data_IF_637311361315
#
_entry.id   IF_637311361315
#
_cell.length_a   1.000
_cell.length_b   1.000
_cell.length_c   1.000
_cell.angle_alpha   90.00
_cell.angle_beta   90.00
_cell.angle_gamma   90.00
#
_symmetry.space_group_name_H-M   'P 1'
#
loop_
_entity.id
_entity.type
_entity.pdbx_description
1 polymer ?
#
# COMPACT_ATOMS: atom_id res chain seq x y z
N UNK A 1 -25.84 2.24 -4.14
CA UNK A 1 -24.73 2.04 -5.37
C UNK A 1 -24.06 2.66 -6.23
N UNK A 2 -23.08 3.27 -6.63
CA UNK A 2 -22.52 4.12 -7.02
C UNK A 2 -21.65 4.11 -8.10
N UNK A 3 -21.14 4.04 -9.20
CA UNK A 3 -19.97 4.22 -10.08
C UNK A 3 -19.56 5.19 -10.30
N UNK A 4 -18.28 5.25 -11.66
CA UNK A 4 -17.71 6.50 -11.83
C UNK A 4 -16.40 6.29 -12.42
N UNK A 5 -15.73 7.13 -12.94
CA UNK A 5 -14.20 7.31 -13.76
C UNK A 5 -13.83 8.12 -13.08
N UNK A 6 -11.90 7.88 -12.04
CA UNK A 6 -11.55 8.91 -11.27
C UNK A 6 -10.12 8.43 -12.05
N UNK A 7 -9.08 9.03 -11.74
CA UNK A 7 -7.72 8.64 -11.60
C UNK A 7 -7.69 7.89 -12.82
N UNK A 8 -7.83 7.59 -13.84
CA UNK A 8 -7.98 7.20 -15.30
C UNK A 8 -8.16 5.77 -15.13
N UNK A 9 -9.36 5.14 -13.90
CA UNK A 9 -9.92 3.74 -13.65
C UNK A 9 -11.45 4.00 -13.63
N UNK A 10 -11.39 3.11 -12.90
CA UNK A 10 -13.28 3.00 -12.54
C UNK A 10 -13.45 3.07 -11.24
N UNK A 11 -14.09 3.24 -10.72
CA UNK A 11 -14.59 2.95 -9.15
C UNK A 11 -15.89 2.45 -8.98
N UNK A 12 -16.24 1.66 -9.47
CA UNK A 12 -17.81 1.22 -8.13
C UNK A 12 -18.34 0.73 -7.07
N UNK A 13 -19.48 1.04 -6.09
CA UNK A 13 -18.91 0.89 -4.80
C UNK A 13 -20.97 0.63 -4.28
N UNK A 14 -20.29 -0.16 -3.55
CA UNK A 14 -22.15 0.39 -2.51
C UNK A 14 -21.55 0.86 -0.93
N UNK A 15 -22.58 1.96 -0.30
CA UNK A 15 -22.23 2.32 0.46
C UNK A 15 -23.21 2.35 1.66
N UNK A 16 -23.77 2.27 2.84
CA UNK A 16 -25.00 2.13 3.46
C UNK A 16 -25.04 3.20 4.38
N UNK A 17 -25.81 4.12 4.87
CA UNK A 17 -25.54 5.28 6.17
C UNK A 17 -26.46 4.76 7.12
N UNK A 18 -26.75 4.41 8.18
CA UNK A 18 -27.46 4.29 9.42
C UNK A 18 -27.64 5.56 10.28
N UNK A 19 -28.53 5.68 10.81
CA UNK A 19 -28.27 6.57 11.95
C UNK A 19 -28.78 5.96 13.45
N UNK A 20 -29.07 4.65 13.76
CA UNK A 20 -29.58 4.13 15.17
C UNK A 20 -28.31 3.92 16.16
N UNK A 21 -28.80 5.04 16.99
CA UNK A 21 -28.07 4.93 18.01
C UNK A 21 -26.21 5.52 17.50
N UNK A 22 -26.51 6.11 16.41
CA UNK A 22 -25.08 7.11 16.40
C UNK A 22 -24.94 7.50 14.86
N UNK A 23 -23.93 7.70 14.12
CA UNK A 23 -24.20 7.76 12.52
C UNK A 23 -23.07 6.19 12.48
N UNK A 24 -23.50 5.72 11.38
CA UNK A 24 -23.18 4.31 11.05
C UNK A 24 -22.42 4.13 9.12
N UNK A 25 -21.38 4.13 8.70
CA UNK A 25 -20.65 4.06 7.86
C UNK A 25 -20.90 2.09 7.11
N UNK A 26 -21.06 1.50 6.43
CA UNK A 26 -20.84 0.50 5.86
C UNK A 26 -20.69 0.57 4.06
N UNK A 27 -19.89 -0.19 3.97
CA UNK A 27 -19.81 -0.16 2.67
C UNK A 27 -18.36 -0.96 1.43
N UNK A 28 -18.39 -1.03 0.35
CA UNK A 28 -17.93 -1.81 -0.43
C UNK A 28 -17.38 -0.82 -1.14
N UNK A 29 -16.09 -1.49 -2.03
CA UNK A 29 -15.33 -0.04 -2.95
C UNK A 29 -14.40 -1.02 -3.71
N UNK A 30 -14.42 -0.94 -5.11
CA UNK A 30 -13.85 -1.95 -6.48
C UNK A 30 -13.19 -0.68 -6.98
N UNK A 31 -12.14 -1.09 -6.94
CA UNK A 31 -10.77 0.59 -7.99
C UNK A 31 -10.11 -0.47 -8.55
N UNK A 32 -10.94 -0.17 -9.77
CA UNK A 32 -10.07 -0.87 -11.02
C UNK A 32 -9.24 0.11 -12.27
N UNK A 33 -7.98 -0.54 -12.56
CA UNK A 33 -7.34 -0.25 -13.34
C UNK A 33 -6.62 1.71 -13.14
N UNK A 34 -6.75 1.96 -11.43
CA UNK A 34 -6.09 3.51 -11.20
C UNK A 34 -5.16 3.62 -11.48
N UNK A 35 -4.64 4.88 -11.38
CA UNK A 35 -3.37 5.70 -11.72
C UNK A 35 -3.27 5.49 -10.08
N UNK A 36 -1.68 4.87 -9.74
CA UNK A 36 -1.48 4.72 -8.57
C UNK A 36 -1.02 6.18 -8.05
N UNK A 37 -0.40 6.98 -8.62
CA UNK A 37 0.56 7.74 -8.36
C UNK A 37 -0.96 8.93 -7.85
N UNK A 38 -1.15 8.93 -8.92
CA UNK A 38 -2.83 9.70 -8.87
C UNK A 38 -3.56 10.18 -7.52
N UNK A 39 -3.80 8.59 -7.25
CA UNK A 39 -5.03 8.74 -6.72
C UNK A 39 -4.07 8.29 -5.13
N UNK A 40 -2.88 8.10 -4.93
CA UNK A 40 -2.00 7.86 -3.69
C UNK A 40 -1.98 9.86 -3.11
N UNK A 41 -1.80 10.62 -4.45
CA UNK A 41 -0.90 11.92 -4.03
C UNK A 41 -2.67 13.05 -3.85
N UNK A 42 -4.20 12.37 -4.10
CA UNK A 42 -5.21 12.74 -3.72
C UNK A 42 -5.26 12.30 -2.46
N UNK A 43 -4.92 11.28 -2.14
CA UNK A 43 -5.19 11.03 -0.86
C UNK A 43 -4.43 11.32 0.02
N UNK A 44 -3.59 12.41 -0.10
CA UNK A 44 -2.25 12.96 0.34
C UNK A 44 -1.09 12.15 1.02
N UNK A 45 -1.37 10.78 0.27
CA UNK A 45 -0.31 10.01 1.33
C UNK A 45 1.23 10.19 0.40
N UNK A 46 2.22 10.40 1.03
CA UNK A 46 3.74 10.59 0.93
C UNK A 46 4.19 9.33 0.15
N UNK A 47 3.84 7.87 0.27
CA UNK A 47 4.25 6.66 -0.84
C UNK A 47 4.17 7.17 -2.19
N UNK A 48 5.68 6.89 -2.46
CA UNK A 48 5.69 7.24 -3.95
C UNK A 48 5.89 5.75 -4.88
N UNK A 49 4.43 5.42 -5.04
CA UNK A 49 4.52 4.16 -5.99
C UNK A 49 3.50 4.28 -7.41
N UNK A 50 4.16 3.85 -8.06
CA UNK A 50 3.80 4.28 -9.53
C UNK A 50 3.10 2.80 -10.48
N UNK A 51 1.98 2.95 -11.02
CA UNK A 51 1.65 1.97 -11.75
C UNK A 51 0.06 1.28 -11.78
N UNK A 52 -0.50 0.70 -12.16
CA UNK A 52 -2.06 0.31 -12.40
C UNK A 52 -2.46 -0.29 -11.35
N UNK A 53 -2.84 0.32 -10.25
CA UNK A 53 -3.64 -0.18 -8.91
C UNK A 53 -5.10 -0.65 -9.27
N UNK A 54 -5.26 -1.97 -8.61
CA UNK A 54 -6.79 -2.64 -9.00
C UNK A 54 -6.83 -2.57 -6.97
N UNK A 55 -7.95 -2.74 -6.41
CA UNK A 55 -8.37 -3.24 -5.49
C UNK A 55 -9.82 -3.24 -5.00
N UNK A 56 -10.18 -4.16 -4.23
CA UNK A 56 -11.47 -4.47 -3.25
C UNK A 56 -11.14 -4.61 -1.77
N UNK A 57 -11.82 -3.57 -1.60
CA UNK A 57 -11.88 -2.94 0.06
C UNK A 57 -13.53 -2.50 0.49
N UNK A 58 -13.37 -2.90 1.75
CA UNK A 58 -14.49 -3.17 2.70
C UNK A 58 -14.15 -1.30 3.48
N UNK A 59 -15.05 -0.59 4.08
CA UNK A 59 -15.07 0.70 4.21
C UNK A 59 -16.66 0.46 5.55
N UNK A 60 -15.64 0.55 6.69
CA UNK A 60 -16.48 0.88 8.21
C UNK A 60 -16.27 2.41 9.35
N UNK A 61 -17.23 2.75 9.08
CA UNK A 61 -17.03 3.76 10.50
C UNK A 61 -18.61 3.95 11.11
N UNK A 62 -17.82 4.23 12.60
CA UNK A 62 -19.07 4.08 13.51
C UNK A 62 -18.57 5.60 14.53
N UNK A 63 -19.76 6.16 14.44
CA UNK A 63 -19.57 7.85 15.05
C UNK A 63 -20.50 8.10 15.93
N UNK A 64 -20.64 9.07 17.40
CA UNK A 64 -21.48 9.28 17.99
C UNK A 64 -22.14 10.41 16.72
N UNK A 65 -21.40 11.49 15.82
CA UNK A 65 -21.69 12.44 14.96
C UNK A 65 -21.59 12.18 13.45
N UNK A 66 -22.08 12.51 12.65
CA UNK A 66 -22.27 12.55 11.08
C UNK A 66 -20.68 13.08 10.88
N UNK A 67 -19.93 14.50 11.55
CA UNK A 67 -19.20 15.06 10.87
C UNK A 67 -17.56 13.74 11.30
N UNK A 68 -17.95 13.33 12.55
CA UNK A 68 -16.52 12.26 13.21
C UNK A 68 -16.70 11.01 12.52
N UNK A 69 -17.24 10.82 11.49
CA UNK A 69 -17.42 9.47 10.49
C UNK A 69 -16.21 9.64 9.86
N UNK A 70 -15.64 10.46 9.53
CA UNK A 70 -14.20 10.33 8.29
C UNK A 70 -13.17 10.19 9.33
N UNK A 71 -13.15 10.62 10.63
CA UNK A 71 -11.94 9.96 11.86
C UNK A 71 -12.37 8.67 11.78
N UNK A 72 -13.72 8.33 12.22
CA UNK A 72 -14.06 6.68 12.30
C UNK A 72 -13.46 5.94 10.90
N UNK A 73 -13.22 6.19 10.08
CA UNK A 73 -13.16 5.48 9.05
C UNK A 73 -12.14 4.60 9.01
N UNK A 74 -12.62 2.92 8.91
CA UNK A 74 -11.52 1.88 9.18
C UNK A 74 -11.54 1.41 7.57
N UNK A 75 -10.63 1.22 6.43
CA UNK A 75 -10.78 0.87 5.49
C UNK A 75 -9.79 -1.06 5.15
N UNK A 76 -10.68 -1.98 4.94
CA UNK A 76 -9.53 -2.93 4.72
C UNK A 76 -9.64 -3.58 3.38
N UNK A 77 -8.79 -4.61 2.68
CA UNK A 77 -9.21 -5.47 1.73
C UNK A 77 -7.33 -5.77 1.15
N UNK A 78 -7.79 -6.68 0.22
CA UNK A 78 -6.39 -6.58 -1.18
C UNK A 78 -6.11 -5.76 -1.71
N UNK A 79 -4.76 -5.43 -2.84
CA UNK A 79 -5.01 -4.54 -3.85
C UNK A 79 -3.70 -5.41 -4.39
N UNK A 80 -3.97 -4.83 -5.56
CA UNK A 80 -2.76 -5.09 -6.81
C UNK A 80 -2.44 -4.01 -7.83
N UNK A 81 -0.80 -3.60 -7.76
CA UNK A 81 -0.41 -2.82 -8.57
C UNK A 81 0.66 -3.62 -9.71
N UNK A 82 -0.24 -3.56 -10.54
CA UNK A 82 0.71 -4.03 -11.93
C UNK A 82 1.72 -2.85 -12.72
N UNK A 83 2.62 -3.30 -12.90
CA UNK A 83 3.67 -2.51 -13.79
C UNK A 83 4.28 -1.41 -13.81
N UNK A 84 4.57 -1.36 -12.52
CA UNK A 84 5.13 -0.21 -11.40
C UNK A 84 6.59 -0.07 -10.74
N UNK A 85 6.59 0.95 -9.96
CA UNK A 85 8.04 1.78 -9.79
C UNK A 85 7.77 1.50 -8.09
N UNK A 86 8.67 1.29 -7.02
CA UNK A 86 8.38 2.00 -5.53
C UNK A 86 9.71 3.23 -5.96
N UNK A 87 9.53 3.83 -5.49
CA UNK A 87 10.36 5.13 -4.90
C UNK A 87 10.76 4.80 -4.14
N UNK A 88 12.08 5.42 -3.67
CA UNK A 88 12.68 5.71 -2.14
C UNK A 88 13.65 4.11 -1.65
N UNK A 89 13.24 3.31 -2.40
CA UNK A 89 13.83 1.87 -2.78
C UNK A 89 14.53 1.47 -3.52
N UNK A 90 15.94 0.62 -3.61
CA UNK A 90 16.68 0.27 -4.17
C UNK A 90 16.40 -1.30 -3.48
N UNK A 91 15.65 -2.49 -3.45
CA UNK A 91 15.76 -3.71 -3.59
C UNK A 91 16.78 -4.84 -4.24
N UNK A 92 16.87 -4.03 -5.34
CA UNK A 92 18.20 -4.86 -5.79
C UNK A 92 19.52 -4.57 -5.04
N UNK A 93 19.66 -3.30 -5.62
CA UNK A 93 21.18 -2.69 -4.51
C UNK A 93 20.96 -3.36 -3.07
N UNK A 94 20.38 -3.02 -2.30
CA UNK A 94 19.94 -4.14 -0.98
C UNK A 94 20.65 -5.48 -1.04
N UNK A 95 19.70 -5.99 -1.82
CA UNK A 95 20.45 -7.85 -2.08
C UNK A 95 21.93 -7.50 -1.98
N UNK A 96 22.02 -6.83 -3.18
CA UNK A 96 23.75 -7.11 -3.64
C UNK A 96 24.97 -7.00 -2.39
N UNK A 97 24.33 -5.46 -1.92
CA UNK A 97 25.12 -5.08 -0.64
C UNK A 97 25.17 -6.32 0.49
N UNK A 98 24.72 -6.66 0.48
CA UNK A 98 23.91 -8.04 1.31
C UNK A 98 23.42 -7.22 2.41
N UNK A 99 22.75 -5.89 2.69
CA UNK A 99 22.08 -5.36 3.79
C UNK A 99 22.81 -4.36 4.35
N UNK A 100 24.36 -4.16 3.89
CA UNK A 100 25.18 -3.42 4.27
C UNK A 100 25.39 -2.07 4.01
N UNK A 101 24.61 -1.32 2.58
CA UNK A 101 23.83 -0.47 2.25
C UNK A 101 22.61 -0.06 2.53
N UNK A 102 22.32 1.15 3.25
CA UNK A 102 21.04 1.37 3.39
C UNK A 102 20.67 1.92 1.85
N UNK A 103 19.35 1.23 1.26
CA UNK A 103 19.07 1.38 0.27
C UNK A 103 18.18 2.44 0.43
N UNK A 104 18.83 4.04 0.27
CA UNK A 104 18.50 5.04 0.28
C UNK A 104 18.48 5.63 -0.94
N UNK A 105 17.11 6.14 -1.17
CA UNK A 105 16.58 6.41 -2.97
C UNK A 105 16.81 5.43 -3.56
N UNK A 106 16.76 5.74 -5.27
CA UNK A 106 16.69 4.93 -6.12
C UNK A 106 15.25 4.37 -6.45
N UNK A 107 15.03 3.49 -7.18
CA UNK A 107 13.84 2.78 -7.32
C UNK A 107 13.54 1.38 -7.66
N UNK A 108 12.45 0.84 -7.39
CA UNK A 108 12.62 -1.04 -7.26
C UNK A 108 11.50 -1.12 -8.41
N UNK A 109 11.55 -0.83 -9.35
CA UNK A 109 10.48 -1.52 -10.94
C UNK A 109 9.99 -3.03 -10.42
N UNK A 110 8.64 -3.18 -10.32
CA UNK A 110 8.08 -4.41 -10.51
C UNK A 110 6.84 -4.72 -11.68
N UNK A 111 6.34 -5.99 -11.97
CA UNK A 111 5.83 -6.23 -12.37
C UNK A 111 4.35 -6.89 -11.57
N UNK A 112 4.64 -6.89 -10.70
CA UNK A 112 3.31 -7.18 -9.49
C UNK A 112 3.35 -6.74 -8.56
N UNK A 113 2.90 -5.93 -7.31
CA UNK A 113 2.83 -5.84 -6.19
C UNK A 113 1.33 -6.14 -5.47
N UNK A 114 1.65 -7.14 -4.62
CA UNK A 114 0.05 -7.28 -3.90
C UNK A 114 0.03 -7.38 -2.52
N UNK A 115 -1.11 -7.35 -1.73
CA UNK A 115 -0.80 -6.80 -0.57
C UNK A 115 -2.14 -7.17 -0.09
N UNK A 116 -2.52 -7.17 1.33
CA UNK A 116 -3.97 -6.74 2.31
C UNK A 116 -3.55 -5.15 2.80
N UNK A 117 -3.93 -4.47 2.86
CA UNK A 117 -4.41 -2.76 3.57
C UNK A 117 -5.34 -3.10 4.81
N UNK A 118 -5.36 -2.64 5.63
CA UNK A 118 -5.79 -2.31 6.73
C UNK A 118 -5.41 -0.78 7.25
N UNK A 119 -6.67 0.27 6.50
CA UNK A 119 -6.22 1.01 7.27
C UNK A 119 -7.14 1.95 8.52
N UNK A 120 -6.40 2.69 9.31
CA UNK A 120 -7.40 2.93 10.83
C UNK A 120 -6.80 4.48 11.33
N UNK A 121 -7.33 4.91 12.41
CA UNK A 121 -7.09 6.19 12.77
C UNK A 121 -5.84 6.39 13.48
N UNK A 122 -4.98 5.30 13.83
CA UNK A 122 -3.75 5.37 14.35
C UNK A 122 -2.61 4.90 13.05
N UNK A 123 -2.64 4.10 12.95
CA UNK A 123 -2.18 3.34 12.02
C UNK A 123 -2.52 2.71 10.66
N UNK A 124 -1.66 2.74 9.99
CA UNK A 124 -2.16 2.07 8.80
C UNK A 124 -1.23 0.59 8.49
N UNK A 125 -1.61 -0.20 8.09
CA UNK A 125 -0.81 -1.90 8.02
C UNK A 125 -1.15 -2.11 6.16
N UNK A 126 0.26 -2.54 5.35
CA UNK A 126 -0.03 -3.37 4.90
C UNK A 126 0.93 -4.65 4.88
N UNK A 127 -0.31 -5.73 4.87
CA UNK A 127 0.24 -7.00 4.98
C UNK A 127 0.18 -7.81 3.58
N UNK A 128 0.99 -8.88 4.13
CA UNK A 128 1.00 -10.10 2.88
C UNK A 128 1.89 -9.51 1.18
N UNK A 129 2.53 -8.36 1.91
CA UNK A 129 2.90 -7.51 1.06
C UNK A 129 3.94 -9.05 0.07
N UNK A 130 3.74 -8.84 -0.94
CA UNK A 130 4.60 -9.59 -2.34
C UNK A 130 4.70 -9.09 -3.56
N UNK A 131 5.87 -8.80 -3.71
CA UNK A 131 6.80 -7.72 -4.97
C UNK A 131 7.74 -8.90 -5.87
N UNK A 132 7.07 -8.87 -7.19
CA UNK A 132 7.95 -9.99 -8.39
C UNK A 132 8.35 -8.54 -9.50
N UNK A 133 9.56 -8.80 -9.77
CA UNK A 133 10.15 -8.31 -10.75
C UNK A 133 11.81 -9.17 -11.39
N UNK A 134 10.84 -9.68 -12.77
CA UNK A 134 11.92 -10.83 -12.96
C UNK A 134 12.76 -11.57 -12.05
N UNK A 135 14.02 -11.31 -11.61
CA UNK A 135 14.45 -11.83 -11.01
C UNK A 135 14.24 -12.16 -9.04
N UNK A 136 13.62 -10.89 -8.84
CA UNK A 136 13.47 -10.25 -7.39
C UNK A 136 12.04 -10.04 -6.69
N UNK A 137 12.12 -11.39 -6.14
CA UNK A 137 10.84 -11.53 -5.15
C UNK A 137 11.01 -10.95 -3.60
N UNK A 138 10.25 -10.39 -3.49
CA UNK A 138 10.49 -9.65 -1.95
C UNK A 138 8.54 -10.17 -1.52
N UNK A 139 9.07 -9.91 0.05
CA UNK A 139 7.93 -10.16 0.91
C UNK A 139 7.31 -9.67 2.26
N UNK A 140 6.61 -9.20 2.51
CA UNK A 140 6.70 -8.60 4.12
C UNK A 140 5.56 -7.80 4.38
N UNK A 141 5.71 -7.10 5.70
CA UNK A 141 4.92 -6.46 5.82
C UNK A 141 5.32 -4.99 6.18
N UNK A 142 4.17 -4.33 5.99
CA UNK A 142 4.15 -2.59 6.03
C UNK A 142 3.49 -1.83 6.85
N UNK A 143 3.72 -0.96 8.89
CA UNK A 143 3.13 -0.64 9.14
C UNK A 143 3.51 1.02 8.59
N UNK A 144 2.80 2.02 8.91
CA UNK A 144 2.79 3.76 8.33
C UNK A 144 2.34 4.30 10.03
N UNK A 145 2.73 4.50 10.16
CA UNK A 145 2.21 5.46 11.31
C UNK A 145 1.54 6.85 11.05
N UNK A 146 0.68 7.46 11.99
CA UNK A 146 -0.16 8.72 11.47
C UNK A 146 1.19 9.65 11.38
N UNK A 147 2.33 9.74 11.72
CA UNK A 147 3.54 10.71 11.89
C UNK A 147 4.04 10.44 10.27
N UNK A 148 3.51 9.39 9.79
CA UNK A 148 4.05 8.99 8.31
C UNK A 148 5.26 8.29 8.53
N UNK A 149 5.92 7.70 10.05
CA UNK A 149 7.16 6.48 10.21
C UNK A 149 6.83 5.21 9.86
N UNK A 150 7.46 5.15 9.24
CA UNK A 150 7.89 3.33 8.28
C UNK A 150 7.82 2.27 9.48
N UNK A 151 7.50 0.84 9.85
CA UNK A 151 7.73 0.26 10.08
C UNK A 151 7.65 -1.14 9.51
N UNK A 152 8.27 -2.07 9.55
CA UNK A 152 8.41 -3.34 9.12
C UNK A 152 9.68 -4.35 8.59
N UNK A 153 9.54 -5.15 8.24
CA UNK A 153 10.39 -5.94 7.43
C UNK A 153 9.78 -6.74 6.27
N UNK A 154 10.59 -7.23 5.57
CA UNK A 154 10.54 -7.90 4.07
C UNK A 154 11.53 -9.25 4.26
N UNK A 155 11.56 -10.29 3.34
CA UNK A 155 12.22 -11.33 3.17
C UNK A 155 12.41 -11.36 1.18
N UNK A 156 13.88 -10.66 0.97
CA UNK A 156 13.85 -10.43 -0.28
C UNK A 156 14.56 -10.83 -0.78
N UNK A 157 14.29 -12.42 -1.84
CA UNK A 157 15.15 -13.05 -2.39
C UNK A 157 15.48 -12.49 -4.53
N UNK A 158 17.12 -12.71 -4.29
CA UNK A 158 17.34 -12.07 -5.86
C UNK A 158 18.19 -13.75 -6.11
N UNK A 159 17.73 -14.03 -7.74
CA UNK A 159 17.50 -14.75 -8.70
C UNK A 159 19.15 -14.41 -9.27
N UNK A 160 20.19 -15.29 -9.15
CA UNK A 160 20.75 -15.45 -10.47
C UNK A 160 21.24 -16.49 -11.46
N UNK A 161 21.67 -16.70 -12.52
CA UNK A 161 22.12 -17.87 -13.12
C UNK A 161 23.23 -18.96 -12.60
N UNK A 162 24.06 -18.04 -11.46
CA UNK A 162 24.47 -18.75 -10.42
C UNK A 162 24.12 -19.07 -8.61
N UNK A 163 23.56 -18.23 -8.34
CA UNK A 163 23.06 -18.52 -6.97
C UNK A 163 21.67 -17.77 -6.66
N UNK A 164 21.22 -18.22 -5.56
CA UNK A 164 19.95 -17.69 -5.10
C UNK A 164 20.26 -16.74 -3.69
N UNK A 165 20.27 -15.64 -3.83
CA UNK A 165 20.54 -14.40 -2.59
C UNK A 165 18.76 -14.65 -1.65
N UNK A 166 19.19 -14.77 -0.49
CA UNK A 166 17.86 -14.45 0.54
C UNK A 166 18.69 -13.47 1.54
N UNK A 167 17.72 -12.88 1.71
CA UNK A 167 18.18 -11.46 2.60
C UNK A 167 17.03 -11.22 3.54
N UNK A 168 16.76 -10.75 4.82
CA UNK A 168 16.35 -10.36 5.81
C UNK A 168 16.25 -8.91 5.48
N UNK A 169 15.20 -7.87 5.02
CA UNK A 169 15.24 -6.17 5.25
C UNK A 169 14.35 -5.89 6.13
N UNK A 170 14.66 -4.92 7.22
CA UNK A 170 14.16 -3.99 8.43
C UNK A 170 13.86 -2.52 7.77
N UNK A 171 12.90 -2.51 7.74
CA UNK A 171 12.22 -1.13 7.35
C UNK A 171 11.66 -0.29 8.28
N UNK A 172 12.72 0.94 8.07
CA UNK A 172 12.21 1.91 9.22
C UNK A 172 12.32 3.46 8.28
N UNK A 173 12.36 4.94 8.89
CA UNK A 173 12.55 6.00 8.77
C UNK A 173 10.99 6.35 8.24
N UNK A 174 10.68 7.44 7.21
CA UNK A 174 9.39 7.73 6.88
C UNK A 174 8.96 7.61 5.81
N UNK A 175 7.61 7.30 5.18
CA UNK A 175 7.42 7.20 3.64
C UNK A 175 8.35 8.43 2.56
N UNK A 176 8.55 9.40 2.94
CA UNK A 176 9.47 10.74 2.13
C UNK A 176 10.89 10.49 2.31
N UNK A 177 11.54 9.52 3.28
CA UNK A 177 12.77 8.84 3.53
C UNK A 177 12.76 7.67 3.91
N UNK A 178 12.49 6.57 3.47
CA UNK A 178 12.93 5.26 4.10
C UNK A 178 14.04 4.92 4.40
N UNK A 179 14.10 3.86 5.04
CA UNK A 179 15.73 3.24 5.34
C UNK A 179 15.22 1.95 5.78
#
# INVERSE_FOLDING_TARGET
>A
KFDGRAYEGLIEGKAALGWAGGAVLAGNLELKHMNSTRLLAALGSDLLTEGELSARLKLDAKADRLDSLVEALRVGGGFEIKRGAARGFDLIEAARSSGRAVARGGETKFEQLTGVIQYGQQESRLGDLRLTSGLLTAGGNLGIARDGKLSGAMNVELKSSAAVVRMPLAIGGTAKAPQ
#
